data_IF_510735934350
#
_entry.id   IF_510735934350
#
_cell.length_a   1.000
_cell.length_b   1.000
_cell.length_c   1.000
_cell.angle_alpha   90.00
_cell.angle_beta   90.00
_cell.angle_gamma   90.00
#
_symmetry.space_group_name_H-M   'P 1'
#
loop_
_entity.id
_entity.type
_entity.pdbx_description
1 polymer ?
#
# COMPACT_ATOMS: atom_id res chain seq x y z
N UNK A 1 -3.46 7.96 -28.17
CA UNK A 1 -3.88 6.82 -27.51
C UNK A 1 -5.53 6.15 -27.38
N UNK A 2 -5.48 5.11 -27.79
CA UNK A 2 -6.61 4.77 -27.85
C UNK A 2 -7.89 5.15 -26.56
N UNK A 3 -9.04 5.53 -27.26
CA UNK A 3 -10.00 6.13 -25.96
C UNK A 3 -9.93 5.01 -24.73
N UNK A 4 -10.51 4.20 -25.38
CA UNK A 4 -10.94 3.25 -24.51
C UNK A 4 -9.53 2.97 -23.50
N UNK A 5 -8.44 2.81 -23.73
CA UNK A 5 -7.47 2.83 -22.88
C UNK A 5 -6.91 3.66 -22.00
N UNK A 6 -7.63 5.19 -22.54
CA UNK A 6 -7.51 6.54 -21.78
C UNK A 6 -8.11 6.48 -21.03
N UNK A 7 -9.78 6.23 -20.58
CA UNK A 7 -10.66 5.54 -20.00
C UNK A 7 -10.49 4.78 -19.04
N UNK A 8 -10.03 3.53 -19.40
CA UNK A 8 -9.27 2.63 -18.61
C UNK A 8 -8.31 3.04 -17.62
N UNK A 9 -7.43 4.03 -18.22
CA UNK A 9 -6.21 4.67 -17.22
C UNK A 9 -6.82 5.69 -16.13
N UNK A 10 -7.87 6.11 -16.64
CA UNK A 10 -8.18 7.56 -16.15
C UNK A 10 -9.18 6.48 -14.66
N UNK A 11 -9.97 5.74 -15.44
CA UNK A 11 -11.00 4.60 -13.95
C UNK A 11 -10.11 4.30 -13.32
N UNK A 12 -8.59 3.76 -13.84
CA UNK A 12 -7.92 3.12 -12.65
C UNK A 12 -7.40 4.38 -12.31
N UNK A 13 -7.62 5.43 -11.87
CA UNK A 13 -6.88 6.47 -11.72
C UNK A 13 -5.09 6.79 -11.87
N UNK A 14 -4.92 6.42 -12.34
CA UNK A 14 -3.51 6.38 -12.69
C UNK A 14 -2.66 7.49 -12.89
N UNK A 15 -3.43 8.63 -14.11
CA UNK A 15 -2.49 9.49 -14.06
C UNK A 15 -2.93 10.91 -13.24
N UNK A 16 -3.88 10.64 -12.04
CA UNK A 16 -3.25 11.57 -10.78
C UNK A 16 -3.08 10.33 -9.97
N UNK A 17 -2.93 9.54 -9.86
CA UNK A 17 -2.15 8.76 -8.40
C UNK A 17 -0.66 9.52 -8.20
N UNK A 18 -0.88 9.59 -6.69
CA UNK A 18 0.29 10.37 -6.07
C UNK A 18 0.84 9.41 -5.12
N UNK A 19 0.34 8.14 -4.40
CA UNK A 19 0.99 7.30 -3.92
C UNK A 19 0.60 6.17 -4.80
N UNK A 20 1.20 4.97 -4.25
CA UNK A 20 1.00 3.36 -4.46
C UNK A 20 1.43 2.49 -3.27
N UNK A 21 -0.07 1.98 -2.69
CA UNK A 21 0.16 1.12 -1.73
C UNK A 21 0.45 -0.49 -2.33
N UNK A 22 1.21 -0.72 -1.71
CA UNK A 22 1.46 -2.51 -2.02
C UNK A 22 1.26 -3.27 -0.87
N UNK A 23 0.66 -4.32 -0.54
CA UNK A 23 0.21 -5.24 0.25
C UNK A 23 0.65 -6.67 -0.01
N UNK A 24 1.24 -7.30 0.90
CA UNK A 24 1.39 -9.20 0.83
C UNK A 24 0.24 -9.52 1.71
N UNK A 25 -0.02 -10.24 1.26
CA UNK A 25 -1.45 -11.56 2.21
C UNK A 25 -1.69 -12.59 2.18
N UNK A 26 -0.03 -13.13 1.91
CA UNK A 26 -0.07 -14.11 2.32
C UNK A 26 0.06 -15.43 1.10
N UNK A 27 0.07 -16.87 1.34
CA UNK A 27 0.15 -17.72 2.97
C UNK A 27 1.35 -17.09 3.79
N UNK A 28 2.80 -16.97 2.94
CA UNK A 28 4.40 -17.09 3.68
C UNK A 28 3.77 -16.00 4.41
N UNK A 29 3.92 -14.77 4.43
CA UNK A 29 4.31 -13.51 5.39
C UNK A 29 3.37 -13.74 6.47
N UNK A 30 2.33 -13.82 6.07
CA UNK A 30 1.06 -13.99 7.35
C UNK A 30 0.04 -15.21 6.68
N UNK A 31 -0.83 -15.08 7.32
CA UNK A 31 -2.24 -16.08 7.23
C UNK A 31 -3.15 -14.87 5.91
N UNK A 32 -3.68 -15.92 5.06
CA UNK A 32 -4.37 -15.35 4.46
C UNK A 32 -5.67 -15.21 4.48
N UNK A 33 -6.17 -15.42 5.87
CA UNK A 33 -7.24 -14.64 6.38
C UNK A 33 -6.92 -13.00 7.17
N UNK A 34 -5.91 -13.39 7.35
CA UNK A 34 -5.11 -11.92 8.08
C UNK A 34 -4.94 -10.77 6.81
N UNK A 35 -4.23 -11.23 6.01
CA UNK A 35 -4.29 -10.46 4.52
C UNK A 35 -5.21 -9.99 3.70
N UNK A 36 -6.47 -11.06 3.81
CA UNK A 36 -7.62 -10.36 3.35
C UNK A 36 -8.27 -9.39 3.75
N UNK A 37 -8.30 -9.54 5.08
CA UNK A 37 -8.73 -8.52 6.09
C UNK A 37 -8.78 -7.15 6.13
N UNK A 38 -7.02 -7.72 6.15
CA UNK A 38 -6.45 -5.80 5.62
C UNK A 38 -6.34 -5.61 4.52
N UNK A 39 -6.55 -5.91 3.33
CA UNK A 39 -7.00 -5.92 1.97
C UNK A 39 -7.84 -5.09 2.43
N UNK A 40 -9.21 -5.84 2.88
CA UNK A 40 -10.81 -5.11 2.03
C UNK A 40 -10.44 -3.65 3.35
N UNK A 41 -9.84 -3.80 4.21
CA UNK A 41 -9.69 -2.38 5.33
C UNK A 41 -9.28 -1.17 4.34
N UNK A 42 -8.14 -1.29 3.58
CA UNK A 42 -7.46 -0.89 2.61
C UNK A 42 -8.06 -0.17 1.15
N UNK A 43 -8.62 -1.47 0.87
CA UNK A 43 -10.07 -0.82 0.02
C UNK A 43 -10.80 0.34 0.64
N UNK A 44 -11.57 -0.65 1.31
CA UNK A 44 -12.62 0.62 2.09
C UNK A 44 -12.21 2.03 2.53
N UNK A 45 -10.61 2.08 3.09
CA UNK A 45 -10.44 3.43 3.56
C UNK A 45 -10.16 4.07 2.30
N UNK A 46 -9.22 3.36 1.58
CA UNK A 46 -9.08 4.29 0.29
C UNK A 46 -10.41 5.08 -0.67
N UNK A 47 -10.93 4.21 -0.58
CA UNK A 47 -12.41 4.64 -1.99
C UNK A 47 -13.39 5.44 -0.85
N UNK A 48 -13.30 5.36 0.28
CA UNK A 48 -14.12 6.68 1.13
C UNK A 48 -13.36 7.40 1.73
N UNK A 49 -12.27 7.66 1.51
CA UNK A 49 -11.50 9.18 1.16
C UNK A 49 -11.06 9.55 -0.19
N UNK A 50 -11.24 9.15 -1.15
CA UNK A 50 -10.85 9.76 -2.47
C UNK A 50 -10.15 10.32 -2.54
N UNK A 51 -8.78 9.98 -2.13
CA UNK A 51 -7.52 10.55 -2.36
C UNK A 51 -6.95 9.85 -2.87
N UNK A 52 -6.17 10.53 -4.04
CA UNK A 52 -5.49 10.30 -4.85
C UNK A 52 -4.46 8.58 -5.20
N UNK A 53 -4.61 7.44 -4.81
CA UNK A 53 -3.97 7.12 -4.30
C UNK A 53 -4.37 5.54 -4.76
N UNK A 54 -3.12 4.53 -5.78
CA UNK A 54 -3.59 3.56 -5.59
C UNK A 54 -2.84 2.22 -4.71
N UNK A 55 -3.17 1.08 -5.12
CA UNK A 55 -3.33 -0.23 -4.02
C UNK A 55 -2.96 -1.41 -4.90
N UNK A 56 -2.00 -1.66 -4.51
CA UNK A 56 -1.83 -3.00 -5.49
C UNK A 56 -1.77 -4.62 -4.52
N UNK A 57 -2.26 -5.58 -4.29
CA UNK A 57 -1.73 -6.79 -3.58
C UNK A 57 -1.20 -7.65 -4.30
N UNK A 58 -0.40 -8.65 -3.43
CA UNK A 58 0.73 -9.45 -3.97
C UNK A 58 0.38 -10.42 -3.12
N UNK A 59 0.86 -11.55 -3.58
CA UNK A 59 1.09 -12.74 -2.60
C UNK A 59 2.38 -12.90 -1.46
N UNK A 60 4.04 -12.52 -2.10
CA UNK A 60 4.73 -12.25 -1.95
C UNK A 60 5.40 -10.85 -2.30
N UNK A 61 6.43 -10.60 -1.10
CA UNK A 61 7.71 -10.16 -1.28
C UNK A 61 8.89 -10.21 -0.97
N UNK A 62 9.39 -11.49 -1.25
CA UNK A 62 9.80 -12.16 -0.38
C UNK A 62 10.40 -12.14 0.74
N UNK A 63 9.93 -11.79 1.35
CA UNK A 63 9.84 -11.69 2.76
C UNK A 63 8.79 -12.55 3.71
N UNK A 64 9.19 -13.69 3.86
CA UNK A 64 8.01 -14.64 3.73
C UNK A 64 7.93 -14.75 5.61
N UNK A 65 7.74 -13.58 6.28
CA UNK A 65 7.67 -13.51 8.04
C UNK A 65 6.99 -12.28 7.99
N UNK A 66 6.44 -12.02 9.16
CA UNK A 66 6.14 -10.63 9.82
C UNK A 66 5.10 -9.81 9.03
N UNK A 67 4.29 -10.59 8.42
CA UNK A 67 3.35 -9.73 7.70
C UNK A 67 2.18 -9.71 8.18
N UNK A 68 1.07 -8.49 8.13
CA UNK A 68 1.28 -8.03 6.53
C UNK A 68 1.90 -6.95 6.41
N UNK A 69 2.71 -7.13 5.28
CA UNK A 69 3.42 -5.89 5.04
C UNK A 69 3.04 -4.66 3.86
N UNK A 70 3.35 -3.74 4.36
CA UNK A 70 2.54 -2.46 3.73
C UNK A 70 3.81 -2.09 2.88
N UNK A 71 4.06 -1.58 1.65
CA UNK A 71 4.66 -0.66 1.45
C UNK A 71 4.37 0.72 1.01
N UNK A 72 4.61 1.73 0.86
CA UNK A 72 3.92 3.06 0.99
C UNK A 72 5.51 3.86 -0.13
N UNK A 73 4.69 3.81 -2.23
CA UNK A 73 5.47 4.32 -2.86
C UNK A 73 5.19 5.40 -3.13
N UNK A 74 6.15 7.00 -3.59
CA UNK A 74 7.16 6.76 -3.53
C UNK A 74 7.95 7.42 -2.80
N UNK A 75 7.50 6.86 -1.25
CA UNK A 75 8.61 7.48 -0.04
C UNK A 75 8.78 6.31 0.30
N UNK A 76 9.11 5.21 -0.34
CA UNK A 76 9.95 4.13 -0.29
C UNK A 76 9.75 3.36 1.46
N UNK A 77 8.78 3.40 2.08
CA UNK A 77 8.76 2.68 3.64
C UNK A 77 8.18 1.79 3.57
N UNK A 78 8.63 0.62 4.08
CA UNK A 78 8.42 -0.58 4.33
C UNK A 78 7.87 -0.51 6.20
N UNK A 79 5.90 -1.27 6.15
CA UNK A 79 5.97 -1.37 7.46
C UNK A 79 5.49 -2.91 7.62
N UNK A 80 5.82 -3.64 8.98
CA UNK A 80 5.68 -5.23 8.60
C UNK A 80 4.30 -5.03 10.09
N UNK A 81 3.70 -6.27 9.86
CA UNK A 81 2.75 -6.31 10.74
C UNK A 81 1.55 -5.65 11.22
N UNK A 82 1.18 -5.42 9.71
CA UNK A 82 -0.13 -4.40 9.79
C UNK A 82 -1.36 -4.92 10.13
N UNK A 83 -2.20 -4.45 10.77
CA UNK A 83 -2.80 -4.93 11.21
C UNK A 83 -4.10 -3.54 10.57
N UNK A 84 -5.34 -4.10 10.42
CA UNK A 84 -6.54 -2.79 10.36
C UNK A 84 -6.05 -1.80 11.38
N UNK A 85 -6.25 -1.98 12.47
CA UNK A 85 -6.12 -0.37 13.35
C UNK A 85 -4.85 0.06 12.90
N UNK A 86 -3.62 -0.68 12.98
CA UNK A 86 -2.17 0.02 12.43
C UNK A 86 -2.82 0.94 11.04
N UNK A 87 -3.23 0.04 10.42
CA UNK A 87 -3.41 0.48 8.94
C UNK A 87 -3.99 2.15 8.51
N UNK A 88 -5.19 2.34 9.99
CA UNK A 88 -5.56 3.43 10.04
C UNK A 88 -5.15 4.75 10.93
N UNK A 89 -3.90 4.41 11.45
CA UNK A 89 -3.14 5.11 11.82
C UNK A 89 -1.98 5.44 10.81
N UNK A 90 -1.64 4.59 9.93
CA UNK A 90 -0.67 5.10 8.65
C UNK A 90 -1.38 5.48 8.00
N UNK A 91 -2.53 5.21 7.72
CA UNK A 91 -3.35 6.45 6.67
C UNK A 91 -3.50 7.70 7.03
N UNK A 92 -3.94 7.92 8.17
CA UNK A 92 -4.52 9.32 9.04
C UNK A 92 -2.86 10.21 8.92
N UNK A 93 -2.12 9.63 9.43
CA UNK A 93 -0.89 10.04 9.75
C UNK A 93 0.12 10.67 8.54
N UNK A 94 0.43 9.02 7.65
CA UNK A 94 1.02 9.00 6.69
C UNK A 94 0.69 9.72 5.40
N UNK A 95 -0.82 8.55 4.97
CA UNK A 95 -0.97 9.14 3.82
C UNK A 95 -1.67 10.55 3.63
N UNK A 96 -2.71 10.71 4.56
CA UNK A 96 -3.45 11.92 4.60
C UNK A 96 -2.03 13.32 5.24
N UNK A 97 -1.35 13.06 6.20
CA UNK A 97 -1.18 14.20 6.52
C UNK A 97 0.53 13.80 6.61
N UNK A 98 1.07 12.99 6.11
CA UNK A 98 2.05 13.39 4.86
C UNK A 98 3.40 12.90 6.04
N UNK A 99 3.22 12.49 6.97
CA UNK A 99 4.23 12.23 8.29
C UNK A 99 4.35 10.71 8.45
N UNK A 100 5.08 9.60 8.20
CA UNK A 100 5.45 8.11 8.63
C UNK A 100 5.52 8.29 9.85
N UNK A 101 5.01 7.01 10.09
CA UNK A 101 5.05 6.45 11.27
C UNK A 101 6.49 5.67 11.61
N UNK A 102 7.11 6.69 12.29
CA UNK A 102 8.37 6.39 12.49
C UNK A 102 8.62 5.07 13.21
N UNK A 103 7.85 4.85 14.37
CA UNK A 103 7.80 3.70 15.52
C UNK A 103 7.59 2.61 14.87
N UNK A 104 7.04 2.28 13.52
CA UNK A 104 6.65 1.68 13.21
C UNK A 104 7.56 0.69 11.86
N UNK A 105 8.28 1.92 11.02
CA UNK A 105 9.38 2.17 9.74
C UNK A 105 9.86 0.93 10.38
N UNK A 106 10.02 -0.39 9.16
CA UNK A 106 11.32 -1.27 9.44
C UNK A 106 12.52 -1.15 8.23
N UNK A 107 12.09 -0.47 7.18
CA UNK A 107 13.45 0.00 5.94
C UNK A 107 12.91 0.86 5.49
N UNK A 108 13.65 1.39 4.90
CA UNK A 108 13.60 2.77 3.56
C UNK A 108 13.80 2.45 2.86
N UNK A 109 13.75 2.15 1.28
CA UNK A 109 14.05 2.02 -0.07
C UNK A 109 13.41 2.82 -0.84
N UNK A 110 14.23 3.98 -1.58
CA UNK A 110 13.34 5.04 -2.41
C UNK A 110 13.64 4.81 -3.92
N UNK A 111 13.97 3.08 -4.09
CA UNK A 111 14.59 2.81 -5.16
C UNK A 111 15.44 3.53 -6.11
N UNK A 112 16.56 3.28 -5.47
CA UNK A 112 17.63 4.53 -6.30
C UNK A 112 17.40 3.76 -7.49
N UNK A 113 17.31 4.57 -8.68
CA UNK A 113 17.97 4.34 -10.06
C UNK A 113 19.01 3.98 -10.66
N UNK A 114 20.19 4.19 -9.83
CA UNK A 114 21.64 4.45 -10.08
C UNK A 114 22.16 2.80 -10.48
N UNK A 115 21.71 1.63 -10.64
CA UNK A 115 22.18 0.56 -10.60
C UNK A 115 23.11 0.14 -11.80
#
# INVERSE_FOLDING_TARGET
>A
MDKKLAKALCKAGIPGAQKHLFVCIGPDCCRCREGEILWDAIKSRVKASGVPVMRTKAGCFRICMDGPWLLVYPDGIWYSMVTPNRFEKIFEQHILGGKPVEEWIVVRNDLNPEI
#
